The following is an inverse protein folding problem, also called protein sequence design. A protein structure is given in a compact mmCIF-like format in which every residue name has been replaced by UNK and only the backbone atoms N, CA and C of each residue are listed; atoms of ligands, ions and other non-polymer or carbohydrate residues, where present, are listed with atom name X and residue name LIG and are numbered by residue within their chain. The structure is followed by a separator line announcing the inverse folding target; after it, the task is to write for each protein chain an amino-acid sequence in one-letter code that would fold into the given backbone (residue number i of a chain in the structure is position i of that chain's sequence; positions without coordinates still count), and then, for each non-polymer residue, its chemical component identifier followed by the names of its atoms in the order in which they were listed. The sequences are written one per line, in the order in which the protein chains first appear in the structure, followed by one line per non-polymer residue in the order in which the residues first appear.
data_IF_663809706442
#
_entry.id   IF_663809706442
#
_cell.length_a   1.000
_cell.length_b   1.000
_cell.length_c   1.000
_cell.angle_alpha   90.00
_cell.angle_beta   90.00
_cell.angle_gamma   90.00
#
_symmetry.space_group_name_H-M   'P 1'
#
loop_
_entity.id
_entity.type
_entity.pdbx_description
1 polymer ?
#
# COMPACT_ATOMS: atom_id res chain seq x y z
N UNK A 1 5.37 -9.94 7.91
CA UNK A 1 5.60 -8.98 6.26
C UNK A 1 4.03 -9.43 6.03
N UNK A 2 3.53 -7.96 5.30
CA UNK A 2 2.51 -8.11 4.79
C UNK A 2 2.19 -9.37 3.94
N UNK A 3 0.70 -9.83 3.84
CA UNK A 3 -0.12 -10.78 2.96
C UNK A 3 -1.42 -10.12 2.46
N UNK A 4 -1.41 -11.38 1.42
CA UNK A 4 -2.15 -10.67 0.64
C UNK A 4 -3.74 -11.17 1.40
N UNK A 5 -4.73 -10.05 1.54
CA UNK A 5 -5.87 -9.79 2.67
C UNK A 5 -5.25 -9.51 3.70
N UNK A 6 -4.65 -8.47 4.34
CA UNK A 6 -4.08 -7.84 4.94
C UNK A 6 -4.12 -6.65 4.92
N UNK A 7 -4.82 -5.34 6.13
CA UNK A 7 -5.04 -4.56 5.84
C UNK A 7 -3.41 -3.97 6.34
N UNK A 8 -3.10 -2.77 5.43
CA UNK A 8 -1.84 -1.65 6.01
C UNK A 8 -2.41 -0.43 6.04
N UNK A 9 -1.92 0.16 6.99
CA UNK A 9 -1.52 1.39 7.08
C UNK A 9 -0.41 2.05 6.34
N UNK A 10 -1.04 3.31 6.04
CA UNK A 10 0.07 4.05 4.72
C UNK A 10 -0.24 5.47 5.58
N UNK A 11 1.10 5.77 5.89
CA UNK A 11 1.56 7.28 6.73
C UNK A 11 1.47 8.14 5.74
N UNK A 12 0.83 9.62 6.01
CA UNK A 12 0.97 10.77 5.49
C UNK A 12 2.34 11.11 4.60
N UNK A 13 2.44 11.50 3.49
CA UNK A 13 3.63 11.98 2.71
C UNK A 13 4.27 10.67 1.88
N UNK A 14 3.66 9.52 1.48
CA UNK A 14 4.06 8.19 1.07
C UNK A 14 3.47 8.49 -0.20
N UNK A 15 4.52 7.79 -0.96
CA UNK A 15 3.87 7.89 -2.89
C UNK A 15 3.50 6.61 -3.31
N UNK A 16 2.51 6.58 -3.50
CA UNK A 16 1.55 5.80 -4.48
C UNK A 16 1.49 5.77 -6.27
N UNK A 17 2.46 4.57 -6.22
CA UNK A 17 2.11 4.74 -8.06
C UNK A 17 1.44 3.86 -8.75
N UNK A 18 0.97 4.23 -9.58
CA UNK A 18 -0.13 3.77 -10.65
C UNK A 18 0.12 2.26 -11.44
N UNK A 19 1.46 2.16 -11.17
CA UNK A 19 1.99 0.66 -12.19
C UNK A 19 3.15 0.72 -11.87
N UNK A 20 3.94 -0.17 -12.15
CA UNK A 20 5.07 -1.08 -11.35
C UNK A 20 6.56 0.06 -12.22
N UNK A 21 6.24 1.21 -12.74
CA UNK A 21 7.17 1.90 -13.46
C UNK A 21 7.37 2.90 -12.25
N UNK A 22 8.92 3.47 -12.19
CA UNK A 22 9.25 4.47 -11.44
C UNK A 22 8.75 6.25 -12.23
N UNK A 23 8.49 5.41 -13.44
CA UNK A 23 8.27 6.72 -14.33
C UNK A 23 6.09 6.99 -14.27
N UNK A 24 5.77 5.98 -13.55
CA UNK A 24 4.41 5.74 -13.74
C UNK A 24 3.63 7.29 -13.06
N UNK A 25 2.67 7.56 -13.58
CA UNK A 25 2.09 8.56 -12.35
C UNK A 25 1.83 8.35 -11.31
N UNK A 26 2.09 8.78 -10.25
CA UNK A 26 1.99 8.77 -8.51
C UNK A 26 0.74 9.79 -7.91
N UNK A 27 0.58 9.21 -7.19
CA UNK A 27 0.03 10.11 -5.79
C UNK A 27 0.81 10.00 -4.87
N UNK A 28 0.83 11.15 -3.79
CA UNK A 28 1.28 11.74 -2.57
C UNK A 28 0.09 11.36 -1.90
N UNK A 29 0.29 10.75 -0.03
CA UNK A 29 -0.72 10.63 0.49
C UNK A 29 -0.42 11.95 1.16
N UNK A 30 -2.01 13.29 1.20
CA UNK A 30 -2.00 13.98 1.66
C UNK A 30 -2.44 14.00 3.50
N UNK A 31 -2.83 12.58 3.87
CA UNK A 31 -3.07 12.35 5.18
C UNK A 31 -2.99 10.78 4.96
N UNK A 32 -2.69 10.23 6.33
CA UNK A 32 -3.00 8.65 6.53
C UNK A 32 -4.02 8.24 6.01
N UNK A 33 -3.55 6.72 5.04
CA UNK A 33 -4.96 5.91 4.60
C UNK A 33 -5.05 4.79 5.00
N UNK A 34 -5.71 3.66 4.92
CA UNK A 34 -5.42 2.16 4.70
C UNK A 34 -5.78 1.73 3.56
N UNK A 35 -4.90 0.83 3.61
CA UNK A 35 -5.09 0.05 1.95
C UNK A 35 -5.07 -1.51 2.23
N UNK A 36 -5.95 -2.39 1.86
CA UNK A 36 -5.89 -3.52 1.20
C UNK A 36 -4.86 -4.57 0.51
N UNK A 37 -4.05 -5.30 1.09
CA UNK A 37 -2.74 -5.92 -0.04
C UNK A 37 -3.42 -6.98 -0.87
N UNK A 38 -3.43 -6.64 -2.24
CA UNK A 38 -4.08 -7.23 -2.99
C UNK A 38 -2.77 -8.02 -3.64
N UNK A 39 -1.89 -8.30 -3.49
CA UNK A 39 -0.58 -9.22 -3.99
C UNK A 39 1.11 -8.49 -3.46
N UNK A 40 1.80 -9.51 -4.05
CA UNK A 40 3.15 -9.15 -3.40
C UNK A 40 4.13 -8.91 -4.92
N UNK A 41 4.47 -7.31 -5.01
CA UNK A 41 4.04 -6.82 -6.54
C UNK A 41 5.88 -7.22 -7.29
N UNK A 42 6.81 -7.24 -5.79
CA UNK A 42 7.89 -8.01 -5.71
C UNK A 42 8.83 -7.68 -4.89
N UNK A 43 9.83 -7.90 -4.44
CA UNK A 43 10.85 -8.49 -3.01
C UNK A 43 10.18 -7.58 -1.62
N UNK A 44 10.31 -6.41 -2.17
CA UNK A 44 10.06 -4.92 -1.08
C UNK A 44 8.74 -3.72 -1.55
N UNK A 45 7.79 -4.67 -2.60
CA UNK A 45 6.45 -3.93 -2.94
C UNK A 45 5.02 -4.68 -3.01
N UNK A 46 4.87 -3.93 -2.74
CA UNK A 46 3.30 -4.76 -2.66
C UNK A 46 2.23 -3.62 -3.53
N UNK A 47 1.31 -4.98 -4.03
CA UNK A 47 0.31 -4.34 -4.96
C UNK A 47 -0.88 -3.87 -3.71
N UNK A 48 -1.34 -3.03 -3.57
CA UNK A 48 -3.26 -2.31 -2.51
C UNK A 48 -3.76 -1.69 -3.32
N UNK A 49 -4.96 -1.83 -2.74
CA UNK A 49 -6.31 -1.33 -3.40
C UNK A 49 -6.86 -0.22 -1.75
N UNK A 50 -6.29 1.05 -2.65
CA UNK A 50 -7.14 2.21 -1.40
C UNK A 50 -7.40 3.21 -1.98
N UNK A 51 -8.63 3.76 -1.14
CA UNK A 51 -9.15 4.72 -2.24
C UNK A 51 -9.87 4.79 -3.56
N UNK A 52 -10.41 3.63 -3.33
CA UNK A 52 -10.73 3.29 -5.00
C UNK A 52 -10.49 3.17 -6.33
N UNK A 53 -8.89 2.61 -5.93
CA UNK A 53 -7.81 2.37 -6.94
C UNK A 53 -6.45 1.55 -6.51
N UNK A 54 -6.47 1.10 -7.55
CA UNK A 54 -5.09 0.21 -7.16
C UNK A 54 -3.57 0.79 -7.42
N UNK A 55 -2.86 0.86 -6.14
CA UNK A 55 -1.06 1.23 -6.39
C UNK A 55 -0.39 0.14 -5.89
N UNK A 56 0.60 0.64 -6.16
CA UNK A 56 2.14 -0.36 -5.84
C UNK A 56 2.88 0.93 -4.62
N UNK A 57 2.94 0.03 -3.52
CA UNK A 57 4.01 0.71 -2.82
C UNK A 57 4.98 0.14 -1.70
N UNK A 58 6.01 0.42 -1.39
CA UNK A 58 6.97 0.02 -0.65
C UNK A 58 6.37 -0.39 0.52
N UNK A 59 7.02 -1.39 0.79
CA UNK A 59 6.76 -2.65 1.82
C UNK A 59 6.90 -2.09 3.03
N UNK A 60 8.23 -0.97 3.02
CA UNK A 60 9.10 -0.51 4.45
C UNK A 60 8.07 1.30 4.66
N UNK A 61 7.63 1.38 3.73
CA UNK A 61 6.06 2.64 3.79
C UNK A 61 4.65 2.38 4.18
N UNK A 62 4.80 1.09 4.75
CA UNK A 62 3.08 0.57 5.39
C UNK A 62 3.62 0.00 6.64
N UNK A 63 2.21 -0.32 7.19
CA UNK A 63 2.25 -0.72 8.80
C UNK A 63 0.63 -1.98 8.82
N UNK A 64 1.50 -3.28 8.92
CA UNK A 64 0.62 -3.70 9.05
C UNK A 64 -0.54 -3.49 10.37
N UNK A 65 -1.96 -3.64 9.93
CA UNK A 65 -2.56 -3.37 11.21
C UNK A 65 -3.18 -4.23 11.81
N UNK A 66 -2.97 -4.37 13.16
CA UNK A 66 -3.58 -5.65 14.00
C UNK A 66 -4.79 -5.52 13.27
N UNK A 67 -5.11 -7.26 12.89
CA UNK A 67 -6.41 -7.64 13.27
C UNK A 67 -6.91 -8.01 14.50
N UNK A 68 -7.94 -6.78 15.33
CA UNK A 68 -8.59 -7.31 16.90
C UNK A 68 -9.30 -8.69 16.10
N UNK A 69 -8.88 -9.93 16.77
CA UNK A 69 -10.19 -11.04 16.90
C UNK A 69 -10.93 -10.90 17.34
N UNK A 70 -12.10 -10.99 17.07
CA UNK A 70 -13.43 -11.04 18.02
C UNK A 70 -13.66 -12.02 18.67
#
# INVERSE_FOLDING_TARGET
MAQEGDLVHIPQGVTLLASRSTSAPFKKTEKPITGVVIERAGPTTLSIYACGSMYFVSERDTYLMERKEC
#
